data_IF_585397901100
#
_entry.id   IF_585397901100
#
_cell.length_a   1.000
_cell.length_b   1.000
_cell.length_c   1.000
_cell.angle_alpha   90.00
_cell.angle_beta   90.00
_cell.angle_gamma   90.00
#
_symmetry.space_group_name_H-M   'P 1'
#
loop_
_entity.id
_entity.type
_entity.pdbx_description
1 polymer ?
#
# COMPACT_ATOMS: atom_id res chain seq x y z
N UNK A 1 -16.80 18.05 11.08
CA UNK A 1 -16.06 17.09 10.33
C UNK A 1 -16.15 15.85 10.06
N UNK A 2 -16.34 14.96 8.78
CA UNK A 2 -16.56 13.30 9.36
C UNK A 2 -15.01 12.83 9.47
N UNK A 3 -14.70 11.85 10.65
CA UNK A 3 -13.51 11.54 11.16
C UNK A 3 -13.41 10.92 10.34
N UNK A 4 -12.04 10.41 9.56
CA UNK A 4 -11.53 9.21 8.72
C UNK A 4 -11.81 8.00 9.76
N UNK A 5 -11.46 6.89 8.96
CA UNK A 5 -11.50 5.66 9.68
C UNK A 5 -10.27 5.60 10.31
N UNK A 6 -9.80 4.73 11.09
CA UNK A 6 -9.03 4.42 12.41
C UNK A 6 -7.30 4.00 11.26
N UNK A 7 -8.06 3.04 11.13
CA UNK A 7 -6.74 2.99 9.72
C UNK A 7 -6.99 2.20 8.36
N UNK A 8 -5.80 2.07 7.54
CA UNK A 8 -5.98 1.98 6.16
C UNK A 8 -6.32 0.17 6.11
N UNK A 9 -7.29 -0.10 5.38
CA UNK A 9 -7.86 -0.55 4.70
C UNK A 9 -8.21 -1.13 3.57
N UNK A 10 -8.28 -1.93 2.31
CA UNK A 10 -9.08 -2.03 1.29
C UNK A 10 -10.78 -1.11 1.23
N UNK A 11 -11.15 -1.78 1.99
CA UNK A 11 -12.36 -1.43 2.55
C UNK A 11 -12.65 0.00 2.67
N UNK A 12 -11.47 0.70 3.89
CA UNK A 12 -11.26 1.77 4.35
C UNK A 12 -11.16 2.92 3.16
N UNK A 13 -10.34 2.91 2.04
CA UNK A 13 -9.97 3.07 1.07
C UNK A 13 -11.23 3.74 0.12
N UNK A 14 -12.39 3.14 0.11
CA UNK A 14 -13.53 3.25 -0.31
C UNK A 14 -14.26 4.55 0.55
N UNK A 15 -14.56 4.32 1.92
CA UNK A 15 -14.94 5.53 2.81
C UNK A 15 -14.10 6.75 2.43
N UNK A 16 -12.48 6.75 2.55
CA UNK A 16 -12.02 7.95 2.34
C UNK A 16 -12.49 8.38 1.02
N UNK A 17 -12.46 7.81 0.14
CA UNK A 17 -12.61 8.41 -1.40
C UNK A 17 -13.57 9.31 -1.49
N UNK A 18 -15.13 8.17 -0.70
CA UNK A 18 -16.25 9.01 -0.96
C UNK A 18 -15.86 10.17 0.09
N UNK A 19 -15.56 10.25 0.89
CA UNK A 19 -15.40 11.15 2.02
C UNK A 19 -15.01 12.52 1.49
N UNK A 20 -13.37 12.32 0.88
CA UNK A 20 -12.30 13.16 0.76
C UNK A 20 -12.24 13.84 -0.64
N UNK A 21 -12.90 12.76 -1.99
CA UNK A 21 -12.56 13.29 -3.63
C UNK A 21 -14.35 12.84 -3.47
N UNK A 22 -15.25 13.56 -3.29
CA UNK A 22 -16.94 12.95 -3.63
C UNK A 22 -16.77 13.59 -5.12
N UNK A 23 -16.46 14.36 -5.45
CA UNK A 23 -16.81 14.72 -6.90
C UNK A 23 -15.77 13.60 -7.96
N UNK A 24 -15.05 12.85 -7.68
CA UNK A 24 -14.17 11.90 -8.44
C UNK A 24 -15.21 11.01 -8.33
N UNK A 25 -15.92 10.20 -9.68
CA UNK A 25 -16.36 8.95 -9.58
C UNK A 25 -15.07 7.65 -9.81
N UNK A 26 -15.83 6.78 -9.03
CA UNK A 26 -14.50 5.86 -8.85
C UNK A 26 -15.62 4.43 -9.10
N UNK A 27 -15.10 3.06 -9.74
CA UNK A 27 -15.72 2.11 -9.62
C UNK A 27 -15.07 1.22 -8.72
N UNK A 28 -15.03 -0.11 -7.98
CA UNK A 28 -15.34 -0.56 -6.72
C UNK A 28 -15.53 -2.12 -7.47
N UNK A 29 -13.98 -2.88 -7.48
CA UNK A 29 -14.10 -4.50 -7.60
C UNK A 29 -14.72 -4.61 -8.77
N UNK A 30 -14.72 -4.03 -9.84
CA UNK A 30 -15.34 -4.28 -11.29
C UNK A 30 -13.77 -4.38 -12.28
N UNK A 31 -14.00 -5.23 -13.36
CA UNK A 31 -12.90 -5.25 -14.67
C UNK A 31 -13.07 -4.03 -15.11
N UNK A 32 -11.68 -3.70 -15.79
CA UNK A 32 -11.60 -2.78 -16.98
C UNK A 32 -11.99 -3.06 -18.00
N UNK A 33 -13.07 -2.47 -18.54
CA UNK A 33 -13.17 -2.33 -19.90
C UNK A 33 -12.48 -2.99 -20.92
N UNK A 34 -12.28 -3.82 -22.01
CA UNK A 34 -11.17 -3.98 -22.71
C UNK A 34 -9.82 -4.51 -22.50
N UNK A 35 -9.89 -4.82 -21.25
CA UNK A 35 -8.09 -4.87 -20.60
C UNK A 35 -8.24 -6.18 -20.92
N UNK A 36 -9.31 -7.35 -21.03
CA UNK A 36 -9.04 -9.02 -21.71
C UNK A 36 -8.97 -9.50 -20.34
N UNK A 37 -8.52 -8.91 -18.73
CA UNK A 37 -8.11 -9.23 -18.03
C UNK A 37 -9.65 -9.56 -16.95
N UNK A 38 -9.32 -11.15 -16.49
CA UNK A 38 -10.73 -10.94 -15.22
C UNK A 38 -10.21 -10.70 -14.10
N UNK A 39 -9.17 -10.47 -13.83
CA UNK A 39 -8.92 -9.77 -12.64
C UNK A 39 -10.01 -8.12 -12.41
N UNK A 40 -10.15 -7.82 -10.63
CA UNK A 40 -10.64 -6.25 -10.69
C UNK A 40 -9.88 -5.96 -9.27
N UNK A 41 -9.33 -4.16 -10.14
CA UNK A 41 -8.67 -3.48 -9.31
C UNK A 41 -9.79 -2.92 -8.34
N UNK A 42 -9.27 -3.22 -7.12
CA UNK A 42 -10.01 -2.42 -5.70
C UNK A 42 -10.84 -1.18 -6.03
N UNK A 43 -9.84 -0.12 -6.47
CA UNK A 43 -10.61 1.24 -6.98
C UNK A 43 -10.18 1.84 -8.45
N UNK A 44 -11.07 2.48 -8.88
CA UNK A 44 -10.62 2.62 -10.26
C UNK A 44 -11.33 4.01 -10.79
N UNK A 45 -10.90 4.96 -10.79
CA UNK A 45 -11.45 6.50 -11.60
C UNK A 45 -10.81 6.64 -13.37
N UNK A 46 -11.72 6.50 -13.55
CA UNK A 46 -11.56 6.29 -15.42
C UNK A 46 -11.62 7.72 -15.99
N UNK A 47 -12.01 8.84 -14.91
CA UNK A 47 -11.76 10.28 -15.60
C UNK A 47 -11.02 10.81 -15.66
N UNK A 48 -9.93 9.92 -14.49
CA UNK A 48 -8.09 10.29 -14.34
C UNK A 48 -7.41 9.77 -14.62
N UNK A 49 -8.17 8.59 -15.14
CA UNK A 49 -6.86 7.17 -15.47
C UNK A 49 -6.07 6.77 -14.01
N UNK A 50 -6.49 6.61 -13.20
CA UNK A 50 -6.14 6.08 -11.82
C UNK A 50 -6.37 4.88 -11.04
N UNK A 51 -6.31 3.69 -10.96
CA UNK A 51 -5.95 2.64 -10.17
C UNK A 51 -5.84 2.88 -9.21
N UNK A 52 -5.87 2.68 -7.80
CA UNK A 52 -5.68 2.37 -6.67
C UNK A 52 -5.63 1.28 -6.07
N UNK A 53 -4.85 0.07 -5.56
CA UNK A 53 -4.94 -0.99 -5.38
C UNK A 53 -4.12 -1.13 -3.46
N UNK A 54 -4.71 -2.08 -2.68
CA UNK A 54 -4.31 -2.11 -1.57
C UNK A 54 -3.50 -3.43 -1.11
N UNK A 55 -2.55 -3.40 -0.94
CA UNK A 55 -1.56 -4.73 -1.23
C UNK A 55 -1.39 -5.18 0.35
N UNK A 56 -2.46 -5.87 0.58
CA UNK A 56 -2.45 -7.10 1.46
C UNK A 56 -0.71 -8.00 2.40
N UNK A 57 -0.58 -8.65 2.72
CA UNK A 57 0.93 -9.24 3.37
C UNK A 57 1.20 -10.13 2.26
N UNK A 58 -0.09 -10.69 1.58
CA UNK A 58 0.10 -11.90 0.45
C UNK A 58 1.18 -11.25 -0.87
N UNK A 59 0.80 -10.23 -0.81
CA UNK A 59 1.49 -9.70 -1.71
C UNK A 59 3.13 -9.38 -1.57
N UNK A 60 3.57 -9.64 -0.70
CA UNK A 60 4.92 -9.75 0.07
C UNK A 60 5.41 -11.34 -0.12
N UNK A 61 4.60 -12.21 0.22
CA UNK A 61 4.77 -13.62 0.64
C UNK A 61 4.78 -14.37 -0.34
N UNK A 62 3.77 -14.36 -1.28
CA UNK A 62 3.94 -15.12 -2.47
C UNK A 62 4.04 -14.47 -3.75
N UNK A 63 5.34 -15.25 -4.47
CA UNK A 63 6.27 -15.23 -5.89
C UNK A 63 4.98 -14.67 -7.11
N UNK A 64 3.92 -15.75 -7.10
CA UNK A 64 3.04 -15.68 -7.85
C UNK A 64 2.67 -14.94 -7.80
N UNK A 65 1.92 -14.17 -7.09
CA UNK A 65 0.96 -13.07 -6.85
C UNK A 65 1.89 -11.78 -7.15
N UNK A 66 3.03 -11.64 -6.48
CA UNK A 66 4.16 -10.15 -7.54
C UNK A 66 4.30 -10.28 -8.63
N UNK A 67 4.23 -11.86 -9.36
CA UNK A 67 4.69 -11.64 -11.00
C UNK A 67 3.12 -11.29 -11.70
N UNK A 68 2.28 -11.74 -11.09
CA UNK A 68 0.95 -11.65 -11.80
C UNK A 68 0.56 -10.16 -11.73
N UNK A 69 0.75 -9.39 -10.37
CA UNK A 69 0.43 -8.53 -10.53
C UNK A 69 1.43 -7.10 -11.32
N UNK A 70 2.50 -7.69 -11.67
CA UNK A 70 3.41 -6.86 -12.37
C UNK A 70 3.04 -6.93 -13.45
N UNK A 71 2.60 -8.12 -14.06
CA UNK A 71 1.98 -8.29 -15.58
C UNK A 71 0.60 -7.69 -16.04
N UNK A 72 -0.40 -7.29 -14.66
CA UNK A 72 -1.36 -6.55 -14.61
C UNK A 72 -1.00 -5.11 -14.37
N UNK A 73 -0.09 -4.40 -13.70
CA UNK A 73 0.17 -2.94 -13.90
C UNK A 73 0.64 -2.76 -15.03
N UNK A 74 1.37 -3.73 -15.84
CA UNK A 74 2.02 -3.35 -16.90
C UNK A 74 0.69 -3.27 -18.10
N UNK A 75 -0.48 -4.00 -18.28
CA UNK A 75 -1.33 -4.12 -18.78
C UNK A 75 -2.41 -2.70 -19.01
N UNK A 76 -2.53 -3.11 -17.66
CA UNK A 76 -3.17 -1.45 -17.07
C UNK A 76 -2.42 0.02 -17.50
N UNK A 77 -0.98 -0.36 -17.15
CA UNK A 77 -0.20 1.36 -17.60
C UNK A 77 -0.61 1.36 -19.11
N UNK A 78 -0.46 -0.04 -19.60
CA UNK A 78 -0.56 0.24 -21.54
C UNK A 78 -1.67 1.02 -22.12
N UNK A 79 -2.75 0.56 -21.36
CA UNK A 79 -4.13 1.20 -21.41
C UNK A 79 -4.10 2.74 -21.14
N UNK A 80 -3.12 3.20 -20.18
CA UNK A 80 -3.10 4.98 -19.93
C UNK A 80 -3.59 4.94 -18.93
N UNK A 81 -3.68 3.70 -17.41
CA UNK A 81 -3.92 4.29 -16.37
C UNK A 81 -2.59 4.10 -15.52
N UNK A 82 -2.40 5.49 -14.48
CA UNK A 82 -1.66 5.07 -13.65
C UNK A 82 -1.45 4.19 -12.12
N UNK A 83 -1.08 3.09 -11.86
CA UNK A 83 -1.33 2.40 -11.00
C UNK A 83 -0.22 2.73 -9.83
N UNK A 84 -1.38 2.52 -8.53
CA UNK A 84 -0.71 3.30 -6.80
C UNK A 84 -1.14 2.05 -6.51
N UNK A 85 -0.31 1.29 -6.06
CA UNK A 85 -0.17 0.11 -4.68
C UNK A 85 0.51 1.03 -3.54
N UNK A 86 -1.12 0.86 -2.87
CA UNK A 86 -0.49 1.14 -0.81
C UNK A 86 0.07 -0.20 -0.50
N UNK A 87 0.74 -0.25 0.43
CA UNK A 87 1.19 -1.07 1.40
C UNK A 87 0.28 -1.47 2.61
N UNK A 88 0.25 -2.44 2.81
CA UNK A 88 -0.32 -2.43 3.93
C UNK A 88 0.32 -1.70 5.34
N UNK A 89 1.52 -1.46 5.23
CA UNK A 89 2.22 -0.99 6.30
C UNK A 89 2.46 1.10 6.34
N UNK A 90 1.72 1.21 4.99
CA UNK A 90 1.23 2.80 5.02
C UNK A 90 0.29 3.02 4.82
N UNK A 91 -0.25 4.38 5.43
CA UNK A 91 -1.89 4.69 6.05
C UNK A 91 -2.06 5.80 5.19
N UNK A 92 -3.26 6.36 5.07
CA UNK A 92 -3.56 7.59 4.60
C UNK A 92 -3.15 8.63 4.93
N UNK A 93 -2.26 9.82 4.63
CA UNK A 93 -2.39 11.02 4.97
C UNK A 93 -2.63 12.02 3.89
N UNK A 94 -2.33 13.37 4.14
CA UNK A 94 -2.83 14.22 3.25
C UNK A 94 -1.83 14.14 1.83
N UNK A 95 -0.14 13.89 2.29
CA UNK A 95 0.72 13.88 1.23
C UNK A 95 0.24 12.49 0.24
N UNK A 96 -0.38 11.34 0.61
CA UNK A 96 -0.57 10.46 0.18
C UNK A 96 -2.02 10.81 -0.90
N UNK A 97 -2.73 11.48 -0.16
CA UNK A 97 -4.06 11.97 -0.89
C UNK A 97 -3.71 12.94 -2.13
N UNK A 98 -2.64 14.20 -2.01
CA UNK A 98 -2.11 14.67 -2.90
C UNK A 98 -1.43 13.73 -4.35
N UNK A 99 -0.28 12.82 -3.88
CA UNK A 99 0.16 12.16 -4.59
C UNK A 99 -0.88 11.41 -6.22
N UNK A 100 -2.10 10.89 -4.89
CA UNK A 100 -3.06 9.97 -5.97
C UNK A 100 -4.06 11.22 -6.56
N UNK A 101 -4.15 12.39 -6.15
CA UNK A 101 -5.29 13.31 -6.69
C UNK A 101 -4.42 14.34 -7.17
N UNK A 102 -3.14 14.42 -7.16
CA UNK A 102 -2.47 16.19 -7.45
C UNK A 102 -3.38 17.45 -6.37
N UNK A 103 -4.20 16.46 -5.17
CA UNK A 103 -4.89 17.83 -5.03
C UNK A 103 -4.74 17.99 -3.42
N UNK A 104 -4.35 19.32 -2.54
CA UNK A 104 -4.22 18.96 -1.48
C UNK A 104 -5.46 18.74 -0.73
N UNK A 105 -5.68 17.71 -0.62
CA UNK A 105 -6.77 17.50 0.79
C UNK A 105 -6.45 17.25 2.37
N UNK A 106 -6.55 18.13 3.44
CA UNK A 106 -6.45 17.80 4.45
C UNK A 106 -6.59 16.35 5.28
N UNK A 107 -5.91 15.35 5.53
CA UNK A 107 -6.46 14.64 6.36
C UNK A 107 -5.88 14.12 7.67
N UNK A 108 -6.16 14.08 8.47
CA UNK A 108 -5.81 14.53 10.34
C UNK A 108 -5.84 12.59 9.98
N UNK A 109 -4.86 12.17 9.64
CA UNK A 109 -3.95 10.25 10.11
C UNK A 109 -4.32 10.64 11.79
N UNK A 110 -4.98 9.55 11.97
CA UNK A 110 -4.95 8.90 13.31
C UNK A 110 -4.16 7.56 13.59
N UNK A 111 -3.84 6.36 12.31
CA UNK A 111 -2.92 5.35 13.07
C UNK A 111 -1.72 5.57 12.18
N UNK A 112 -0.67 5.48 13.36
CA UNK A 112 0.74 5.13 12.56
C UNK A 112 0.97 4.58 11.28
N UNK A 113 2.02 4.88 10.62
CA UNK A 113 2.63 4.27 9.33
C UNK A 113 3.86 2.72 10.51
N UNK A 114 3.43 1.96 9.36
CA UNK A 114 4.51 0.91 9.47
C UNK A 114 4.20 -0.42 10.41
N UNK A 115 4.64 -1.62 10.92
CA UNK A 115 3.85 -2.69 11.34
C UNK A 115 3.25 -2.34 12.76
N UNK A 116 2.40 -1.72 12.85
CA UNK A 116 1.80 -1.53 14.42
C UNK A 116 0.66 -2.42 14.62
N UNK A 117 0.64 -3.11 13.91
CA UNK A 117 -0.91 -4.65 14.66
C UNK A 117 0.13 -5.72 15.03
N UNK A 118 -0.34 -6.19 15.67
CA UNK A 118 0.38 -7.32 16.88
C UNK A 118 0.69 -8.17 15.73
N UNK A 119 -0.49 -8.79 14.91
CA UNK A 119 -0.69 -9.71 14.27
C UNK A 119 0.14 -9.44 12.81
N UNK A 120 0.62 -8.34 12.49
CA UNK A 120 1.25 -7.46 11.15
C UNK A 120 2.16 -8.49 11.07
N UNK A 121 2.17 -8.84 9.69
CA UNK A 121 3.69 -9.99 8.92
C UNK A 121 4.39 -9.40 8.78
N UNK A 122 5.79 -9.38 9.05
CA UNK A 122 6.52 -8.85 9.45
C UNK A 122 7.72 -9.03 7.92
N UNK A 123 8.73 -8.59 7.74
CA UNK A 123 9.60 -8.69 6.80
C UNK A 123 10.18 -10.08 6.81
N UNK A 124 11.01 -10.13 7.97
CA UNK A 124 11.69 -11.71 8.39
C UNK A 124 10.39 -12.98 7.48
N UNK A 125 8.99 -12.72 7.22
CA UNK A 125 8.63 -13.96 6.81
C UNK A 125 8.04 -13.35 5.21
N UNK A 126 8.83 -12.33 4.61
CA UNK A 126 8.75 -12.17 2.86
C UNK A 126 9.08 -12.87 2.27
N UNK A 127 9.12 -13.68 1.26
CA UNK A 127 9.47 -14.00 0.30
C UNK A 127 10.69 -13.53 -0.33
N UNK A 128 11.70 -13.84 -1.12
CA UNK A 128 12.48 -13.25 -1.73
C UNK A 128 12.57 -11.95 -3.07
N UNK A 129 11.08 -12.23 -3.65
CA UNK A 129 10.58 -11.60 -4.24
C UNK A 129 9.73 -10.14 -3.89
N UNK A 130 9.13 -10.37 -2.35
CA UNK A 130 8.38 -9.62 -1.41
C UNK A 130 9.46 -8.71 -0.45
N UNK A 131 10.95 -9.09 -0.50
CA UNK A 131 11.43 -8.32 -0.14
C UNK A 131 12.58 -7.03 -1.09
N UNK A 132 12.13 -7.82 -2.28
CA UNK A 132 13.07 -6.81 -3.25
C UNK A 132 11.70 -5.55 -3.22
N UNK A 133 10.38 -6.20 -2.92
CA UNK A 133 8.99 -4.85 -3.55
C UNK A 133 9.02 -4.23 -1.99
N UNK A 134 9.50 -4.96 -0.98
CA UNK A 134 9.19 -4.03 0.15
C UNK A 134 10.32 -2.35 0.03
N UNK A 135 11.58 -3.08 0.05
CA UNK A 135 12.83 -1.94 -0.33
C UNK A 135 12.47 -1.34 -1.14
N UNK A 136 11.55 -1.48 -2.78
CA UNK A 136 11.24 -0.93 -3.62
C UNK A 136 9.80 0.22 -2.94
N UNK A 137 8.93 -0.27 -2.11
CA UNK A 137 8.07 0.81 -1.56
C UNK A 137 8.71 1.70 -0.59
N UNK A 138 9.53 0.86 0.10
CA UNK A 138 10.24 1.98 0.65
C UNK A 138 10.98 3.23 0.15
N UNK A 139 11.29 3.10 -1.02
CA UNK A 139 11.83 4.19 -1.83
C UNK A 139 10.62 5.00 -1.88
N UNK A 140 9.80 4.30 -2.27
CA UNK A 140 8.32 4.77 -3.43
C UNK A 140 8.02 5.55 -2.33
N UNK A 141 7.69 5.27 -0.93
CA UNK A 141 6.84 6.11 0.23
C UNK A 141 8.13 6.39 1.02
N UNK A 142 9.49 7.36 0.41
CA UNK A 142 10.44 7.79 1.61
C UNK A 142 10.05 8.72 2.36
N UNK A 143 9.12 9.73 2.25
CA UNK A 143 8.97 10.27 3.26
C UNK A 143 8.18 9.47 4.61
N UNK A 144 7.60 8.69 4.42
CA UNK A 144 7.45 7.39 5.78
C UNK A 144 8.35 6.48 6.32
N UNK A 145 9.54 6.29 5.58
CA UNK A 145 10.43 5.73 5.57
C UNK A 145 10.94 5.58 7.46
N UNK A 146 11.51 6.60 7.79
CA UNK A 146 11.70 6.66 9.44
C UNK A 146 10.35 6.22 10.34
N UNK A 147 9.07 6.48 9.99
CA UNK A 147 8.16 5.75 10.95
C UNK A 147 7.62 4.39 10.54
N UNK A 148 8.51 3.90 9.27
CA UNK A 148 8.13 2.07 9.31
C UNK A 148 9.46 1.88 9.95
N UNK A 149 10.39 2.30 9.59
CA UNK A 149 11.96 1.61 10.58
C UNK A 149 11.62 1.62 11.79
N UNK A 150 10.97 2.92 12.39
CA UNK A 150 10.51 2.75 13.97
C UNK A 150 9.49 1.90 14.28
N UNK A 151 8.79 1.28 13.78
CA UNK A 151 7.77 0.55 14.08
C UNK A 151 8.60 -0.84 14.04
N UNK A 152 9.57 -1.26 13.20
CA UNK A 152 10.34 -2.30 12.91
C UNK A 152 11.24 -2.26 14.55
N UNK A 153 12.12 -1.60 14.67
CA UNK A 153 12.80 -0.86 16.14
C UNK A 153 11.95 -1.22 17.11
N UNK A 154 10.64 -1.37 17.30
CA UNK A 154 9.58 -1.44 17.99
C UNK A 154 9.32 -2.86 18.03
N UNK A 155 8.99 -3.55 17.13
CA UNK A 155 8.91 -5.04 16.65
C UNK A 155 10.05 -5.91 17.54
N UNK A 156 11.02 -5.33 17.03
CA UNK A 156 12.31 -5.98 17.73
C UNK A 156 12.38 -6.25 19.03
N UNK A 157 12.35 -5.26 19.94
CA UNK A 157 12.41 -4.72 20.96
C UNK A 157 11.01 -6.01 21.87
N UNK A 158 9.70 -6.04 21.00
CA UNK A 158 8.81 -6.46 21.86
C UNK A 158 9.55 -8.21 21.65
N UNK A 159 10.21 -8.74 20.80
CA UNK A 159 10.41 -10.16 20.58
C UNK A 159 11.42 -10.19 20.82
N UNK A 160 12.60 -9.37 21.41
CA UNK A 160 13.94 -9.72 21.40
C UNK A 160 15.06 -10.61 20.66
N UNK A 161 14.11 -10.69 19.38
CA UNK A 161 14.98 -11.72 18.14
C UNK A 161 14.96 -10.63 16.99
N UNK A 162 16.30 -10.44 16.50
CA UNK A 162 16.13 -9.67 15.08
C UNK A 162 15.11 -10.40 13.66
N UNK A 163 15.78 -11.51 14.26
CA UNK A 163 15.22 -12.53 13.11
C UNK A 163 13.75 -13.45 12.54
N UNK A 164 13.08 -12.69 13.89
CA UNK A 164 12.03 -12.92 13.59
C UNK A 164 10.90 -11.42 13.04
N UNK A 165 11.55 -10.58 12.89
CA UNK A 165 11.34 -8.96 12.44
C UNK A 165 11.91 -8.92 11.06
N UNK A 166 13.13 -8.93 10.93
CA UNK A 166 14.05 -8.55 10.05
C UNK A 166 14.44 -9.77 9.14
N UNK A 167 14.43 -10.60 8.16
CA UNK A 167 15.93 -11.30 7.03
C UNK A 167 16.86 -10.36 7.70
N UNK A 168 18.07 -10.93 7.75
CA UNK A 168 19.40 -11.06 8.31
C UNK A 168 19.80 -10.09 6.70
N UNK A 169 19.25 -9.95 5.17
CA UNK A 169 19.62 -9.26 4.28
C UNK A 169 19.24 -7.83 4.67
N UNK A 170 18.35 -7.52 5.28
CA UNK A 170 17.32 -6.42 5.90
C UNK A 170 17.59 -5.50 6.72
N UNK A 171 19.05 -6.42 7.97
CA UNK A 171 19.16 -5.85 8.90
C UNK A 171 20.13 -4.24 8.97
N UNK A 172 20.40 -4.23 7.85
CA UNK A 172 20.96 -2.85 7.49
C UNK A 172 20.50 -1.67 7.90
N UNK A 173 18.67 -1.59 7.65
CA UNK A 173 17.46 -0.60 7.83
C UNK A 173 17.37 -0.45 9.19
N UNK A 174 18.11 -0.48 10.53
CA UNK A 174 18.20 -1.12 11.84
C UNK A 174 19.58 -0.43 12.05
N UNK A 175 20.73 -0.22 11.32
CA UNK A 175 22.05 0.37 11.94
C UNK A 175 21.93 1.26 12.22
#
# INVERSE_FOLDING_TARGET
MKRPPPYLTEQNLGEIFRTFVPDLKFEHNKTVPGSGIKTRPDYRFDEIGLIVEFDGNRHYQDANVIFRDGEKDKAYTDMGYRVERIPYFVQMTSELLYRLFGQKIPYAQSYPHGFIDGNAVLPANFCELGIKQFIRDLDKFGCYKNDIIASLRQKIAEKEEINLVLPPTLHYLIK
#
